data_IF_819590955741
#
_entry.id   IF_819590955741
#
_cell.length_a   1.000
_cell.length_b   1.000
_cell.length_c   1.000
_cell.angle_alpha   90.00
_cell.angle_beta   90.00
_cell.angle_gamma   90.00
#
_symmetry.space_group_name_H-M   'P 1'
#
loop_
_entity.id
_entity.type
_entity.pdbx_description
1 polymer ?
#
# COMPACT_ATOMS: atom_id res chain seq x y z
N UNK A 1 -10.85 -12.59 -2.12
CA UNK A 1 -11.43 -11.67 -1.66
C UNK A 1 -10.70 -10.40 -2.40
N UNK A 2 -11.35 -9.04 -1.93
CA UNK A 2 -10.48 -8.04 -2.91
C UNK A 2 -9.72 -7.36 -1.62
N UNK A 3 -8.14 -7.46 -2.14
CA UNK A 3 -6.96 -6.73 -1.51
C UNK A 3 -7.37 -5.28 -1.12
N UNK A 4 -7.36 -4.78 0.20
CA UNK A 4 -7.08 -3.88 0.79
C UNK A 4 -5.89 -2.78 1.17
N UNK A 5 -5.13 -2.39 0.36
CA UNK A 5 -4.17 -1.61 -0.08
C UNK A 5 -3.86 -0.45 0.64
N UNK A 6 -3.26 0.16 1.82
CA UNK A 6 -3.24 1.05 2.84
C UNK A 6 -2.13 1.54 2.35
N UNK A 7 -2.10 2.41 1.94
CA UNK A 7 -1.37 3.54 1.19
C UNK A 7 -0.62 4.83 2.54
N UNK A 8 0.73 4.57 3.03
CA UNK A 8 0.98 5.68 4.20
C UNK A 8 1.49 6.76 3.36
N UNK A 9 1.45 8.16 3.64
CA UNK A 9 1.86 9.45 3.27
C UNK A 9 3.55 9.20 3.29
N UNK A 10 3.73 10.67 3.26
CA UNK A 10 5.29 10.73 3.33
C UNK A 10 5.53 10.75 4.67
N UNK A 11 6.48 10.95 4.95
CA UNK A 11 6.55 10.73 6.81
C UNK A 11 6.14 9.64 7.65
N UNK A 12 5.66 8.77 6.92
CA UNK A 12 4.81 7.55 7.89
C UNK A 12 4.98 6.21 6.97
N UNK A 13 5.23 5.36 8.03
CA UNK A 13 5.76 4.07 7.45
C UNK A 13 4.03 2.98 7.08
N UNK A 14 4.57 1.74 6.74
CA UNK A 14 3.21 0.81 6.90
C UNK A 14 2.81 0.45 8.21
N UNK A 15 3.42 0.71 9.18
CA UNK A 15 2.94 0.17 10.50
C UNK A 15 2.33 1.44 11.15
N UNK A 16 2.25 2.97 10.70
CA UNK A 16 1.40 3.37 10.76
C UNK A 16 -0.37 3.19 10.76
N UNK A 17 -0.62 2.69 10.23
CA UNK A 17 -1.91 1.47 9.97
C UNK A 17 -2.44 0.90 11.08
N UNK A 18 -1.76 0.35 11.80
CA UNK A 18 -1.50 -0.80 12.62
C UNK A 18 -2.76 -0.46 13.96
N UNK A 19 -2.95 1.23 14.26
CA UNK A 19 -3.68 1.23 15.30
C UNK A 19 -5.15 1.41 14.29
N UNK A 20 -5.43 1.98 13.28
CA UNK A 20 -6.82 2.25 12.54
C UNK A 20 -6.86 1.09 12.31
N UNK A 21 -6.22 0.08 11.91
CA UNK A 21 -6.50 -1.50 11.50
C UNK A 21 -7.02 -2.30 12.99
N UNK A 22 -6.59 -1.77 13.90
CA UNK A 22 -6.74 -2.77 15.52
C UNK A 22 -8.31 -2.09 15.65
N UNK A 23 -9.04 -1.09 15.13
CA UNK A 23 -10.51 -0.75 15.20
C UNK A 23 -11.44 -1.26 13.92
N UNK A 24 -10.65 -2.16 13.11
CA UNK A 24 -11.68 -2.30 11.99
C UNK A 24 -12.76 -3.70 12.03
N UNK A 25 -13.54 -3.54 12.28
CA UNK A 25 -14.30 -5.40 11.93
C UNK A 25 -13.97 -6.42 11.09
N UNK A 26 -13.64 -5.69 9.84
CA UNK A 26 -12.91 -6.61 8.92
C UNK A 26 -11.65 -6.00 8.91
N UNK A 27 -10.63 -7.30 9.30
CA UNK A 27 -9.11 -6.64 9.13
C UNK A 27 -8.67 -7.37 8.46
N UNK A 28 -9.24 -8.27 7.39
CA UNK A 28 -8.65 -9.52 6.60
C UNK A 28 -8.34 -9.13 5.62
N UNK A 29 -7.34 -9.52 4.51
CA UNK A 29 -7.09 -8.97 3.28
C UNK A 29 -6.17 -7.67 3.01
N UNK A 30 -6.00 -6.90 4.30
CA UNK A 30 -5.15 -5.44 4.50
C UNK A 30 -3.80 -5.96 4.36
N UNK A 31 -3.25 -4.89 3.13
CA UNK A 31 -1.74 -4.97 2.91
C UNK A 31 -1.57 -3.50 3.02
N UNK A 32 -0.35 -3.56 3.79
CA UNK A 32 0.26 -2.05 3.89
C UNK A 32 1.61 -1.99 3.07
N UNK A 33 1.78 -1.43 2.21
CA UNK A 33 3.26 -1.77 1.22
C UNK A 33 4.00 -0.15 1.95
N UNK A 34 5.62 -1.00 1.81
CA UNK A 34 6.56 -0.06 2.20
C UNK A 34 6.70 0.61 0.95
N UNK A 35 6.61 2.34 0.52
CA UNK A 35 6.55 2.43 -0.85
C UNK A 35 8.33 2.82 -1.29
N UNK A 36 9.25 2.98 -0.52
CA UNK A 36 10.41 2.91 -0.44
C UNK A 36 10.87 1.47 -1.47
N UNK A 37 10.28 0.58 -0.39
CA UNK A 37 10.41 -0.51 -0.60
C UNK A 37 9.99 -1.32 -1.99
N UNK A 38 8.86 -0.77 -2.39
CA UNK A 38 8.36 -0.50 -3.77
C UNK A 38 8.98 0.30 -4.77
N UNK A 39 9.91 1.07 -4.63
CA UNK A 39 10.75 1.64 -5.79
C UNK A 39 11.48 0.48 -5.94
N UNK A 40 11.99 -0.67 -5.72
CA UNK A 40 13.40 -1.30 -5.83
C UNK A 40 14.40 -0.89 -6.32
N UNK A 41 14.65 -0.11 -5.52
CA UNK A 41 15.73 0.81 -6.23
C UNK A 41 16.17 1.76 -6.71
N UNK A 42 14.91 1.98 -7.54
CA UNK A 42 14.79 3.51 -8.53
C UNK A 42 15.02 4.62 -7.71
N UNK A 43 15.05 5.91 -8.62
CA UNK A 43 15.39 6.97 -8.34
C UNK A 43 13.75 7.20 -7.52
N UNK A 44 14.04 7.99 -6.44
CA UNK A 44 13.15 8.77 -5.92
C UNK A 44 11.84 9.86 -6.46
N UNK A 45 11.04 9.27 -7.30
CA UNK A 45 10.36 9.98 -8.03
C UNK A 45 8.92 9.77 -8.17
N UNK A 46 8.27 10.97 -8.20
CA UNK A 46 6.39 10.43 -8.66
C UNK A 46 6.59 9.31 -9.76
N UNK A 47 6.73 9.50 -10.80
CA UNK A 47 6.97 8.37 -12.27
C UNK A 47 7.15 7.20 -11.87
N UNK A 48 8.45 7.38 -11.17
CA UNK A 48 9.01 5.83 -10.44
C UNK A 48 8.38 5.16 -9.73
N UNK A 49 7.82 5.88 -8.37
CA UNK A 49 7.07 5.15 -7.59
C UNK A 49 5.71 5.09 -7.96
N UNK A 50 5.08 5.77 -9.22
CA UNK A 50 3.63 5.84 -9.74
C UNK A 50 3.93 4.22 -10.40
N UNK A 51 4.88 4.03 -11.25
CA UNK A 51 5.00 2.65 -12.16
C UNK A 51 5.29 1.20 -11.13
N UNK A 52 6.13 1.53 -10.28
CA UNK A 52 5.98 0.52 -9.19
C UNK A 52 5.23 0.20 -8.52
N UNK A 53 4.09 1.05 -8.19
CA UNK A 53 3.18 0.73 -7.60
C UNK A 53 1.52 0.25 -8.06
N UNK A 54 2.01 0.81 -9.40
CA UNK A 54 1.08 -0.08 -10.34
C UNK A 54 1.54 -1.45 -10.81
N UNK A 55 2.59 -1.92 -10.61
CA UNK A 55 3.25 -2.87 -10.95
C UNK A 55 2.84 -3.99 -10.08
N UNK A 56 3.22 -3.29 -8.17
CA UNK A 56 2.70 -3.92 -7.03
C UNK A 56 1.04 -4.26 -7.03
N UNK A 57 0.04 -3.46 -7.57
CA UNK A 57 -0.91 -3.53 -7.77
C UNK A 57 -1.86 -4.91 -8.37
N UNK A 58 -0.76 -5.01 -9.89
CA UNK A 58 -1.32 -5.66 -10.27
C UNK A 58 -1.15 -7.14 -9.85
N UNK A 59 -0.26 -7.21 -9.06
CA UNK A 59 0.22 -8.57 -8.54
C UNK A 59 -0.99 -9.37 -7.39
N UNK A 60 -2.17 -8.26 -7.56
CA UNK A 60 -3.18 -8.66 -6.55
C UNK A 60 -4.44 -9.15 -7.60
N UNK A 61 -5.17 -10.43 -8.01
CA UNK A 61 -6.23 -10.97 -8.68
C UNK A 61 -7.64 -10.25 -8.46
N UNK A 62 -8.08 -9.69 -9.18
CA UNK A 62 -9.44 -8.83 -9.01
C UNK A 62 -9.64 -7.50 -8.83
N UNK A 63 -10.74 -7.16 -7.89
CA UNK A 63 -10.71 -5.72 -7.26
C UNK A 63 -9.97 -5.69 -6.29
N UNK A 64 -9.30 -4.21 -6.10
CA UNK A 64 -8.19 -3.85 -5.02
C UNK A 64 -9.18 -3.05 -4.80
N UNK A 65 -9.80 -2.56 -2.95
CA UNK A 65 -9.89 -1.46 -2.45
C UNK A 65 -8.36 -0.66 -2.08
N UNK A 66 -8.16 0.69 -2.35
CA UNK A 66 -7.10 1.91 -1.96
C UNK A 66 -7.31 2.53 -1.19
N UNK A 67 -6.75 2.72 0.30
CA UNK A 67 -6.98 3.35 0.86
C UNK A 67 -5.85 4.87 1.86
N UNK A 68 -6.06 6.09 1.40
CA UNK A 68 -4.61 6.51 1.92
C UNK A 68 -4.82 7.73 3.51
N UNK A 69 -3.54 7.72 3.83
CA UNK A 69 -3.35 8.93 4.65
C UNK A 69 -3.13 9.97 4.11
#
# INVERSE_FOLDING_TARGET
>A
MAAKIFVHGSGHQATSWNKTISYMTDNKDIVCPNLSSILEGKEASYENLYSSFVKYCNEFDGQIHLCGL
#
